data_IF_115585397324
#
_entry.id   IF_115585397324
#
_cell.length_a   1.000
_cell.length_b   1.000
_cell.length_c   1.000
_cell.angle_alpha   90.00
_cell.angle_beta   90.00
_cell.angle_gamma   90.00
#
_symmetry.space_group_name_H-M   'P 1'
#
loop_
_entity.id
_entity.type
_entity.pdbx_description
1 polymer ?
#
# COMPACT_ATOMS: atom_id res chain seq x y z
N UNK A 1 -35.47 -48.48 -5.95
CA UNK A 1 -34.74 -47.33 -5.22
C UNK A 1 -34.56 -46.17 -5.83
N UNK A 2 -34.88 -44.95 -4.74
CA UNK A 2 -34.86 -43.68 -5.09
C UNK A 2 -33.47 -42.87 -4.21
N UNK A 3 -32.64 -42.77 -4.83
CA UNK A 3 -31.71 -42.13 -4.55
C UNK A 3 -32.11 -40.53 -3.95
N UNK A 4 -32.72 -40.28 -2.72
CA UNK A 4 -32.81 -38.84 -2.42
C UNK A 4 -31.34 -38.06 -2.28
N UNK A 5 -30.98 -37.02 -2.85
CA UNK A 5 -29.96 -36.19 -3.04
C UNK A 5 -30.29 -35.19 -2.29
N UNK A 6 -29.78 -35.86 -0.56
CA UNK A 6 -30.79 -34.42 -0.09
C UNK A 6 -29.18 -33.48 -0.19
N UNK A 7 -29.57 -32.19 -1.24
CA UNK A 7 -28.15 -31.39 -1.04
C UNK A 7 -28.29 -30.30 0.01
N UNK A 8 -27.54 -30.77 0.74
CA UNK A 8 -27.13 -29.80 2.18
C UNK A 8 -26.54 -27.94 1.19
N UNK A 9 -28.17 -27.35 1.12
CA UNK A 9 -27.78 -26.18 1.30
C UNK A 9 -27.73 -25.64 2.74
N UNK A 10 -26.83 -24.99 2.56
CA UNK A 10 -25.91 -23.90 3.40
C UNK A 10 -27.01 -22.70 3.42
N UNK A 11 -28.10 -22.66 4.74
CA UNK A 11 -28.95 -21.66 4.79
C UNK A 11 -28.36 -20.08 4.37
N UNK A 12 -29.19 -19.64 3.53
CA UNK A 12 -29.15 -18.12 2.65
C UNK A 12 -29.03 -17.14 3.70
N UNK A 13 -29.91 -17.24 5.25
CA UNK A 13 -29.78 -16.74 6.05
C UNK A 13 -28.45 -16.30 6.60
N UNK A 14 -27.41 -17.15 6.41
CA UNK A 14 -25.87 -16.68 7.42
C UNK A 14 -25.55 -15.38 5.54
N UNK A 15 -25.43 -16.17 4.74
CA UNK A 15 -25.08 -14.44 3.75
C UNK A 15 -25.78 -13.40 3.87
N UNK A 16 -26.80 -13.67 4.39
CA UNK A 16 -28.18 -12.49 4.37
C UNK A 16 -27.11 -11.52 5.14
N UNK A 17 -27.33 -12.14 6.70
CA UNK A 17 -26.72 -11.73 7.75
C UNK A 17 -25.32 -10.85 7.34
N UNK A 18 -24.20 -11.48 6.92
CA UNK A 18 -23.42 -10.94 6.56
C UNK A 18 -23.19 -9.53 5.66
N UNK A 19 -24.09 -10.19 4.65
CA UNK A 19 -23.52 -8.83 3.83
C UNK A 19 -24.69 -7.85 4.37
N UNK A 20 -25.42 -7.63 5.24
CA UNK A 20 -25.78 -6.31 6.69
C UNK A 20 -24.55 -5.79 7.36
N UNK A 21 -24.35 -7.13 7.81
CA UNK A 21 -22.95 -6.33 8.83
C UNK A 21 -22.17 -5.54 7.90
N UNK A 22 -21.96 -5.84 6.38
CA UNK A 22 -20.60 -5.71 6.03
C UNK A 22 -21.27 -4.10 5.04
N UNK A 23 -22.38 -4.12 4.69
CA UNK A 23 -22.86 -2.89 4.56
C UNK A 23 -23.28 -1.94 5.89
N UNK A 24 -23.26 -2.23 6.82
CA UNK A 24 -23.47 -1.10 7.99
C UNK A 24 -21.85 -0.54 8.26
N UNK A 25 -20.87 -1.51 8.49
CA UNK A 25 -19.86 -1.53 8.45
C UNK A 25 -19.06 0.02 7.11
N UNK A 26 -19.59 -0.69 5.69
CA UNK A 26 -18.91 0.44 4.78
C UNK A 26 -20.09 1.79 4.66
N UNK A 27 -21.03 1.93 5.53
CA UNK A 27 -21.67 3.03 5.60
C UNK A 27 -20.77 3.92 7.12
N UNK A 28 -20.43 3.24 7.50
CA UNK A 28 -19.31 4.03 8.90
C UNK A 28 -18.18 3.77 8.22
N UNK A 29 -17.73 3.20 7.27
CA UNK A 29 -16.27 3.58 7.00
C UNK A 29 -16.44 4.96 5.44
N UNK A 30 -17.59 5.28 5.20
CA UNK A 30 -17.97 6.23 4.52
C UNK A 30 -17.82 7.11 5.51
N UNK A 31 -18.90 7.30 6.81
CA UNK A 31 -18.73 8.01 7.55
C UNK A 31 -17.49 8.73 7.91
N UNK A 32 -16.62 8.12 8.57
CA UNK A 32 -15.20 8.14 8.93
C UNK A 32 -14.85 8.87 7.52
N UNK A 33 -14.47 8.74 6.27
CA UNK A 33 -13.93 9.32 5.60
C UNK A 33 -14.57 11.12 5.56
N UNK A 34 -15.54 10.52 5.73
CA UNK A 34 -16.20 12.15 5.53
C UNK A 34 -15.87 12.91 6.53
N UNK A 35 -15.29 12.84 7.28
CA UNK A 35 -14.60 13.28 8.38
C UNK A 35 -13.12 13.78 8.37
N UNK A 36 -12.96 15.16 7.97
CA UNK A 36 -11.79 15.58 7.88
C UNK A 36 -11.31 16.01 9.22
N UNK A 37 -10.31 14.55 9.68
CA UNK A 37 -9.27 14.66 10.41
C UNK A 37 -8.25 15.15 10.32
N UNK A 38 -7.74 15.66 8.97
CA UNK A 38 -6.59 16.03 8.70
C UNK A 38 -5.69 14.54 8.35
N UNK A 39 -4.33 14.52 8.70
CA UNK A 39 -3.42 13.58 9.00
C UNK A 39 -4.07 12.18 9.44
N UNK A 40 -4.95 12.54 10.48
CA UNK A 40 -5.43 11.08 11.49
C UNK A 40 -6.33 10.14 10.92
N UNK A 41 -6.83 11.30 9.13
CA UNK A 41 -7.53 10.24 8.66
C UNK A 41 -7.78 9.12 8.17
N UNK A 42 -6.20 9.46 7.44
CA UNK A 42 -5.70 7.87 6.69
C UNK A 42 -5.44 6.91 7.81
N UNK A 43 -5.07 6.94 8.91
CA UNK A 43 -4.72 5.84 10.15
C UNK A 43 -6.48 5.10 10.69
N UNK A 44 -7.43 5.96 10.91
CA UNK A 44 -8.64 5.53 11.32
C UNK A 44 -9.01 5.05 9.86
N UNK A 45 -8.96 5.36 8.84
CA UNK A 45 -9.69 4.52 7.46
C UNK A 45 -8.87 3.47 7.33
N UNK A 46 -7.37 3.41 7.56
CA UNK A 46 -6.78 1.88 7.65
C UNK A 46 -7.11 0.85 8.49
N UNK A 47 -7.98 1.85 9.67
CA UNK A 47 -7.85 0.60 10.86
C UNK A 47 -9.73 0.03 11.10
N UNK A 48 -10.20 1.10 10.36
CA UNK A 48 -11.26 0.55 10.12
C UNK A 48 -11.65 -0.67 8.87
N UNK A 49 -10.66 0.06 7.77
CA UNK A 49 -10.80 -1.22 6.60
C UNK A 49 -10.16 -2.38 7.35
N UNK A 50 -9.28 -2.58 8.50
CA UNK A 50 -8.66 -3.86 9.54
C UNK A 50 -9.82 -4.24 9.42
N UNK A 51 -10.94 -3.55 10.40
CA UNK A 51 -11.90 -4.39 11.40
C UNK A 51 -13.13 -5.15 10.51
N UNK A 52 -12.73 -4.40 9.06
CA UNK A 52 -14.20 -4.91 7.97
C UNK A 52 -13.53 -5.87 7.34
N UNK A 53 -11.96 -6.11 7.20
CA UNK A 53 -11.37 -7.45 6.76
C UNK A 53 -11.55 -8.70 7.54
N UNK A 54 -11.47 -8.28 8.89
CA UNK A 54 -11.26 -9.52 9.82
C UNK A 54 -12.99 -9.76 10.18
N UNK A 55 -14.28 -9.11 10.24
CA UNK A 55 -15.28 -9.40 10.04
C UNK A 55 -15.75 -10.33 8.85
N UNK A 56 -14.84 -10.05 7.46
CA UNK A 56 -15.38 -10.67 6.43
C UNK A 56 -14.86 -12.07 6.52
N UNK A 57 -13.10 -12.49 7.47
CA UNK A 57 -12.70 -13.51 7.44
C UNK A 57 -14.10 -14.84 8.59
N UNK A 58 -14.16 -13.85 9.12
CA UNK A 58 -15.10 -14.30 10.75
C UNK A 58 -16.31 -15.26 10.39
N UNK A 59 -16.67 -14.37 9.75
CA UNK A 59 -18.26 -14.19 9.52
C UNK A 59 -18.78 -14.36 7.66
N UNK A 60 -17.86 -14.30 6.55
CA UNK A 60 -18.42 -14.27 5.42
C UNK A 60 -18.07 -15.96 5.39
N UNK A 61 -16.66 -16.19 5.39
CA UNK A 61 -15.73 -16.99 4.88
C UNK A 61 -16.61 -18.69 5.93
N UNK A 62 -17.46 -18.11 7.29
CA UNK A 62 -17.61 -19.72 7.78
C UNK A 62 -17.09 -20.05 8.75
N UNK A 63 -15.64 -19.47 9.05
CA UNK A 63 -14.61 -19.83 10.30
C UNK A 63 -15.06 -20.25 11.75
N UNK A 64 -16.33 -19.54 11.90
CA UNK A 64 -17.10 -19.68 13.15
C UNK A 64 -17.93 -20.56 13.30
N UNK A 65 -18.19 -21.57 11.87
CA UNK A 65 -19.02 -22.63 12.12
C UNK A 65 -18.72 -23.59 11.18
N UNK A 66 -17.03 -23.39 10.54
CA UNK A 66 -16.47 -24.63 10.12
C UNK A 66 -15.78 -25.22 10.78
N UNK A 67 -15.27 -26.73 10.46
CA UNK A 67 -13.89 -27.39 11.23
C UNK A 67 -13.08 -26.58 11.45
N UNK A 68 -13.02 -27.02 13.06
CA UNK A 68 -12.15 -26.51 14.00
C UNK A 68 -10.60 -26.27 13.72
N UNK A 69 -9.94 -27.28 12.16
CA UNK A 69 -8.94 -27.21 11.17
C UNK A 69 -9.01 -25.91 10.32
N UNK A 70 -9.54 -25.57 10.28
CA UNK A 70 -10.08 -24.25 8.70
C UNK A 70 -9.82 -22.95 9.64
N UNK A 71 -9.69 -23.34 10.90
CA UNK A 71 -9.94 -21.87 11.77
C UNK A 71 -8.60 -21.56 11.76
N UNK A 72 -7.77 -22.71 12.30
CA UNK A 72 -6.27 -22.82 12.96
C UNK A 72 -5.35 -22.38 12.02
N UNK A 73 -5.49 -22.87 10.61
CA UNK A 73 -5.08 -22.48 9.52
C UNK A 73 -4.95 -21.34 9.26
N UNK A 74 -6.30 -20.75 8.82
CA UNK A 74 -6.23 -18.79 8.51
C UNK A 74 -5.84 -18.12 9.80
N UNK A 75 -6.35 -18.69 10.88
CA UNK A 75 -5.36 -17.84 11.89
C UNK A 75 -3.71 -17.96 12.13
N UNK A 76 -3.20 -18.88 11.92
CA UNK A 76 -1.85 -19.18 11.52
C UNK A 76 -1.12 -18.25 10.02
N UNK A 77 -2.05 -18.50 9.05
CA UNK A 77 -1.88 -17.38 7.70
C UNK A 77 -2.37 -15.82 8.46
N UNK A 78 -2.80 -16.20 9.24
CA UNK A 78 -3.20 -13.62 9.51
C UNK A 78 -2.07 -14.12 10.07
N UNK A 79 -2.18 -14.63 11.12
CA UNK A 79 -0.25 -14.10 12.19
C UNK A 79 0.86 -14.16 11.36
N UNK A 80 0.92 -15.34 10.41
CA UNK A 80 1.98 -15.19 9.34
C UNK A 80 1.85 -14.04 8.23
N UNK A 81 1.14 -13.22 8.10
CA UNK A 81 0.97 -12.25 7.47
C UNK A 81 1.41 -10.91 8.23
N UNK A 82 0.55 -10.97 9.50
CA UNK A 82 0.92 -10.10 10.67
C UNK A 82 2.82 -9.99 10.57
N UNK A 83 3.58 -11.25 10.80
CA UNK A 83 4.69 -10.96 11.26
C UNK A 83 5.79 -10.66 10.00
N UNK A 84 5.10 -11.23 8.40
CA UNK A 84 5.35 -10.73 7.58
C UNK A 84 5.45 -8.96 7.13
N UNK A 85 4.37 -8.39 7.31
CA UNK A 85 4.26 -7.16 7.42
C UNK A 85 5.17 -6.51 8.50
N UNK A 86 5.75 -6.82 9.83
CA UNK A 86 6.35 -5.78 10.42
C UNK A 86 8.04 -6.25 9.93
N UNK A 87 8.28 -7.56 9.33
CA UNK A 87 9.71 -7.60 9.33
C UNK A 87 9.95 -6.46 7.80
N UNK A 88 8.85 -6.43 6.79
CA UNK A 88 8.95 -5.62 4.96
C UNK A 88 8.57 -3.86 6.17
N UNK A 89 8.18 -3.76 7.30
CA UNK A 89 8.10 -2.58 7.50
C UNK A 89 9.97 -2.41 8.28
N UNK A 90 10.86 -3.05 8.80
CA UNK A 90 11.77 -3.08 9.50
C UNK A 90 12.94 -3.29 8.31
N UNK A 91 12.41 -3.58 7.47
CA UNK A 91 13.39 -4.12 5.92
C UNK A 91 13.20 -2.63 5.43
N UNK A 92 12.48 -1.58 5.14
CA UNK A 92 12.13 -0.68 4.50
C UNK A 92 12.63 0.18 4.95
N UNK A 93 12.20 0.58 6.21
CA UNK A 93 12.86 1.27 7.55
C UNK A 93 14.64 1.02 7.19
N UNK A 94 15.56 0.24 7.41
CA UNK A 94 16.74 -0.36 7.97
C UNK A 94 17.92 0.35 6.09
N UNK A 95 16.83 -0.08 4.79
CA UNK A 95 17.13 0.45 3.69
C UNK A 95 17.71 2.08 3.66
N UNK A 96 16.84 2.80 3.92
CA UNK A 96 17.70 4.01 3.89
C UNK A 96 19.03 4.53 4.62
N UNK A 97 19.30 3.61 5.94
CA UNK A 97 20.74 3.23 6.22
C UNK A 97 21.71 3.07 5.31
N UNK A 98 21.57 1.44 4.74
CA UNK A 98 22.41 1.04 4.18
C UNK A 98 22.93 1.87 2.83
N UNK A 99 21.64 2.34 1.86
CA UNK A 99 22.30 3.03 0.59
C UNK A 99 23.13 4.63 1.07
N UNK A 100 22.65 4.79 2.54
CA UNK A 100 23.83 6.33 2.38
C UNK A 100 25.16 5.81 2.95
N UNK A 101 25.36 5.12 3.64
CA UNK A 101 26.77 4.17 4.08
C UNK A 101 27.32 3.66 2.08
N UNK A 102 26.80 3.11 1.55
CA UNK A 102 27.39 2.73 0.56
C UNK A 102 27.86 3.60 -0.39
N UNK A 103 27.26 5.14 -0.28
CA UNK A 103 27.65 6.65 -1.16
C UNK A 103 28.61 6.62 -0.63
N UNK A 104 29.02 6.46 0.92
CA UNK A 104 29.92 7.31 1.64
C UNK A 104 31.24 6.16 1.59
N UNK A 105 30.92 4.85 1.02
CA UNK A 105 32.29 4.17 1.37
C UNK A 105 32.84 3.79 -0.32
N UNK A 106 31.86 3.84 -1.08
CA UNK A 106 32.35 3.35 -2.77
C UNK A 106 31.80 4.88 -3.56
N UNK A 107 32.84 5.72 -4.13
CA UNK A 107 32.11 6.78 -4.87
C UNK A 107 31.07 6.29 -5.90
N UNK A 108 30.25 6.06 -5.90
CA UNK A 108 30.02 5.53 -6.92
C UNK A 108 28.25 6.82 -6.65
N UNK A 109 28.98 7.82 -7.74
CA UNK A 109 27.86 8.44 -8.05
C UNK A 109 26.59 8.40 -9.07
N UNK A 110 25.67 8.13 -7.62
CA UNK A 110 24.17 6.97 -8.66
C UNK A 110 23.47 7.63 -9.60
N UNK A 111 23.14 6.86 -10.80
CA UNK A 111 22.30 7.71 -11.64
C UNK A 111 21.02 8.28 -11.31
N UNK A 112 20.64 7.47 -10.34
CA UNK A 112 19.12 7.98 -10.02
C UNK A 112 18.68 8.93 -9.34
N UNK A 113 18.38 10.27 -10.07
CA UNK A 113 18.42 11.31 -9.85
C UNK A 113 16.49 11.23 -8.98
N UNK A 114 16.90 11.50 -7.63
CA UNK A 114 15.79 11.85 -6.93
C UNK A 114 14.50 12.51 -7.43
N UNK A 115 13.52 12.26 -8.00
CA UNK A 115 12.49 13.19 -8.19
C UNK A 115 11.81 13.84 -7.39
N UNK A 116 12.66 15.09 -6.95
CA UNK A 116 12.02 16.03 -5.73
C UNK A 116 10.40 16.27 -6.20
N UNK A 117 9.35 16.30 -5.57
CA UNK A 117 8.46 17.33 -6.11
C UNK A 117 8.77 18.82 -5.95
N UNK A 118 9.12 19.27 -6.94
CA UNK A 118 9.40 20.47 -7.78
C UNK A 118 10.63 20.83 -8.51
N UNK A 119 9.64 20.46 -9.57
CA UNK A 119 9.53 20.51 -11.26
C UNK A 119 9.98 22.25 -11.53
N UNK A 120 11.13 22.81 -11.36
CA UNK A 120 10.92 24.13 -11.73
C UNK A 120 12.56 23.82 -12.57
N UNK A 121 12.36 22.74 -13.99
CA UNK A 121 13.20 23.27 -15.16
C UNK A 121 13.57 24.52 -15.63
N UNK A 122 14.10 25.63 -15.07
CA UNK A 122 14.62 26.43 -15.89
C UNK A 122 15.33 25.89 -17.20
N UNK A 123 15.28 26.02 -18.26
CA UNK A 123 15.69 25.24 -19.03
C UNK A 123 16.87 26.54 -19.68
N UNK A 124 17.91 26.14 -20.60
CA UNK A 124 18.50 26.66 -21.21
C UNK A 124 19.62 27.43 -20.29
N UNK A 125 21.21 27.32 -20.61
CA UNK A 125 22.01 28.03 -20.71
C UNK A 125 23.57 27.32 -21.34
N UNK A 126 22.75 26.53 -22.48
CA UNK A 126 24.52 26.27 -23.39
C UNK A 126 25.16 27.89 -24.32
N UNK A 127 26.17 28.02 -23.61
CA UNK A 127 26.99 29.29 -23.96
C UNK A 127 27.99 28.55 -24.65
N UNK A 128 27.90 27.99 -25.57
CA UNK A 128 29.37 27.34 -26.06
C UNK A 128 29.25 28.55 -27.65
N UNK A 129 29.56 29.97 -27.63
CA UNK A 129 29.63 30.49 -28.94
C UNK A 129 30.71 30.83 -28.92
N UNK A 130 31.77 30.58 -29.74
CA UNK A 130 33.04 30.71 -31.08
C UNK A 130 32.60 31.94 -31.32
N UNK A 131 33.61 32.76 -31.21
CA UNK A 131 33.98 34.21 -32.02
C UNK A 131 35.31 34.79 -31.50
N UNK A 132 36.27 34.62 -31.44
CA UNK A 132 37.77 35.40 -31.62
C UNK A 132 38.40 35.19 -32.70
N UNK A 133 37.76 35.51 -33.93
CA UNK A 133 38.23 35.72 -35.26
C UNK A 133 37.79 36.90 -35.96
N UNK A 134 37.75 38.06 -35.50
CA UNK A 134 38.16 39.85 -36.56
C UNK A 134 38.19 40.48 -35.53
N UNK A 135 39.37 41.08 -35.07
CA UNK A 135 39.87 42.38 -35.20
C UNK A 135 41.38 42.61 -35.09
N UNK A 136 42.00 42.54 -36.05
CA UNK A 136 43.17 42.78 -36.83
C UNK A 136 43.08 43.37 -38.09
N UNK A 137 43.31 44.83 -38.15
CA UNK A 137 43.05 45.63 -39.36
C UNK A 137 41.37 46.28 -39.14
N UNK A 138 41.99 48.01 -38.64
CA UNK A 138 41.18 49.06 -39.20
C UNK A 138 42.00 49.92 -37.92
N UNK A 139 43.38 50.74 -38.50
CA UNK A 139 43.50 52.02 -39.16
C UNK A 139 43.11 53.24 -38.35
N UNK A 140 43.63 53.48 -37.38
CA UNK A 140 43.99 54.93 -37.35
C UNK A 140 45.10 55.09 -36.49
#
# INVERSE_FOLDING_TARGET
>A
MSDKHEHFVIPLKYYVFTLIALLILTVVTVAVAQVDLGWLNIYIAMFVAMIKAAFVIFFFMGVRWDESFNKIALFGCLLFVLIFFVIVIADVSTRGGVYSSESEMFDIQSPVRPIGEGGHHGDSSHHGESDSYKSSSSSH
#
